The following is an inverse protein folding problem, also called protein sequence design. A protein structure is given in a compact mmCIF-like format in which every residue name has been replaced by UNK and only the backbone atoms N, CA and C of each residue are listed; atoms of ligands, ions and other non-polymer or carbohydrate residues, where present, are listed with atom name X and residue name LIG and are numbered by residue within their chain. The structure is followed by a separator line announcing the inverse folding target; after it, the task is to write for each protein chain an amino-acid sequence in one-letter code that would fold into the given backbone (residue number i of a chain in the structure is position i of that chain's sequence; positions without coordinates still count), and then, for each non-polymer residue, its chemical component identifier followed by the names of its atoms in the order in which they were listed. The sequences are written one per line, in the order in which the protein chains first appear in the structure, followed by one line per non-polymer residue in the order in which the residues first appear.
data_IF_997247426162
#
_entry.id   IF_997247426162
#
_cell.length_a   1.000
_cell.length_b   1.000
_cell.length_c   1.000
_cell.angle_alpha   90.00
_cell.angle_beta   90.00
_cell.angle_gamma   90.00
#
_symmetry.space_group_name_H-M   'P 1'
#
loop_
_entity.id
_entity.type
_entity.pdbx_description
1 polymer ?
#
# COMPACT_ATOMS: atom_id res chain seq x y z
N UNK A 1 -30.37 1.34 -20.04
CA UNK A 1 -29.36 -0.37 -19.74
C UNK A 1 -27.92 0.14 -19.11
N UNK A 2 -27.83 1.29 -19.12
CA UNK A 2 -26.65 2.22 -18.10
C UNK A 2 -26.75 1.51 -16.73
N UNK A 3 -27.51 1.71 -16.31
CA UNK A 3 -27.86 1.53 -14.75
C UNK A 3 -27.48 0.39 -14.00
N UNK A 4 -27.48 -1.41 -14.60
CA UNK A 4 -26.85 -2.13 -14.58
C UNK A 4 -25.73 -3.07 -14.53
N UNK A 5 -24.63 -2.30 -15.60
CA UNK A 5 -23.43 -2.34 -15.38
C UNK A 5 -22.54 -2.15 -14.24
N UNK A 6 -23.26 -0.72 -13.79
CA UNK A 6 -22.78 -0.14 -13.23
C UNK A 6 -22.64 -0.54 -11.72
N UNK A 7 -23.39 -0.92 -11.15
CA UNK A 7 -24.07 -1.80 -9.89
C UNK A 7 -23.61 -3.26 -9.43
N UNK A 8 -22.93 -3.36 -10.72
CA UNK A 8 -22.20 -5.16 -10.49
C UNK A 8 -20.57 -4.37 -10.76
N UNK A 9 -19.90 -3.62 -10.71
CA UNK A 9 -19.01 -2.93 -11.01
C UNK A 9 -19.14 -2.32 -9.31
N UNK A 10 -19.57 -1.87 -8.80
CA UNK A 10 -19.45 -1.09 -7.99
C UNK A 10 -19.78 -2.21 -6.41
N UNK A 11 -20.26 -3.47 -6.44
CA UNK A 11 -20.29 -4.60 -5.77
C UNK A 11 -18.68 -5.27 -5.60
N UNK A 12 -18.36 -5.20 -6.97
CA UNK A 12 -17.08 -5.58 -7.26
C UNK A 12 -15.59 -4.88 -6.32
N UNK A 13 -15.86 -3.54 -6.97
CA UNK A 13 -15.20 -3.22 -6.06
C UNK A 13 -14.98 -3.01 -4.64
N UNK A 14 -16.33 -3.14 -4.15
CA UNK A 14 -16.91 -3.01 -2.51
C UNK A 14 -15.67 -4.61 -2.02
N UNK A 15 -16.02 -5.63 -2.97
CA UNK A 15 -15.63 -6.66 -2.10
C UNK A 15 -13.77 -7.01 -2.03
N UNK A 16 -13.21 -5.77 -3.04
CA UNK A 16 -11.90 -5.76 -3.51
C UNK A 16 -11.23 -4.86 -2.11
N UNK A 17 -11.96 -4.14 -2.27
CA UNK A 17 -11.72 -3.08 -0.51
C UNK A 17 -12.03 -3.93 0.53
N UNK A 18 -12.75 -4.42 0.91
CA UNK A 18 -13.33 -4.89 1.90
C UNK A 18 -11.75 -6.40 2.18
N UNK A 19 -11.64 -7.20 0.85
CA UNK A 19 -10.67 -7.99 1.10
C UNK A 19 -9.40 -6.95 1.25
N UNK A 20 -8.82 -6.33 1.19
CA UNK A 20 -7.51 -5.43 1.01
C UNK A 20 -7.45 -5.02 2.51
N UNK A 21 -9.08 -4.26 2.80
CA UNK A 21 -9.09 -3.45 4.85
C UNK A 21 -8.49 -5.10 5.37
N UNK A 22 -9.59 -6.18 5.06
CA UNK A 22 -9.35 -7.45 6.10
C UNK A 22 -7.93 -8.30 6.08
N UNK A 23 -7.05 -7.89 4.26
CA UNK A 23 -5.63 -8.48 4.55
C UNK A 23 -4.68 -7.60 5.51
N UNK A 24 -5.00 -6.33 5.09
CA UNK A 24 -3.81 -5.22 6.07
C UNK A 24 -4.20 -5.72 7.34
N UNK A 25 -5.81 -5.65 8.29
CA UNK A 25 -5.61 -5.89 9.77
C UNK A 25 -4.70 -7.48 9.94
N UNK A 26 -5.28 -8.32 9.67
CA UNK A 26 -4.34 -9.40 9.71
C UNK A 26 -3.31 -9.38 9.28
N UNK A 27 -2.11 -8.08 8.82
CA UNK A 27 -1.30 -8.23 8.82
C UNK A 27 -0.92 -7.32 10.17
N UNK A 28 -1.29 -6.26 10.44
CA UNK A 28 -1.05 -5.59 11.40
C UNK A 28 -1.18 -6.28 12.65
N UNK A 29 -2.04 -6.99 12.49
CA UNK A 29 -2.36 -8.35 13.97
C UNK A 29 -1.47 -9.00 14.50
N UNK A 30 -0.93 -9.92 12.97
CA UNK A 30 0.25 -10.41 13.79
C UNK A 30 1.44 -9.82 13.93
N UNK A 31 2.00 -8.54 13.46
CA UNK A 31 3.15 -7.99 13.83
C UNK A 31 2.44 -7.63 15.32
N UNK A 32 1.56 -7.26 15.59
CA UNK A 32 1.32 -6.96 17.29
C UNK A 32 1.68 -8.00 18.21
N UNK A 33 1.51 -9.28 17.10
CA UNK A 33 1.47 -10.30 18.33
C UNK A 33 2.60 -11.24 18.60
N UNK A 34 3.16 -10.63 17.15
CA UNK A 34 4.65 -11.11 17.49
C UNK A 34 5.72 -10.32 18.07
N UNK A 35 5.25 -8.88 18.17
CA UNK A 35 6.17 -8.06 19.02
C UNK A 35 5.60 -8.21 20.41
N UNK A 36 4.13 -8.36 20.69
CA UNK A 36 4.03 -8.95 22.23
C UNK A 36 4.90 -10.13 22.56
N UNK A 37 5.03 -11.20 21.60
CA UNK A 37 5.74 -12.68 22.24
C UNK A 37 7.16 -11.84 22.01
N UNK A 38 7.72 -10.89 21.51
CA UNK A 38 8.98 -10.74 21.32
C UNK A 38 9.15 -9.89 22.88
N UNK A 39 8.32 -9.01 22.99
CA UNK A 39 8.84 -8.63 24.80
C UNK A 39 8.31 -9.70 25.60
N UNK A 40 8.05 -10.29 25.84
CA UNK A 40 7.85 -11.98 26.61
C UNK A 40 8.45 -12.28 26.78
N UNK A 41 9.75 -12.71 25.77
CA UNK A 41 10.66 -14.29 25.37
C UNK A 41 11.76 -13.86 25.49
N UNK A 42 12.15 -12.45 24.29
CA UNK A 42 13.95 -12.04 24.31
C UNK A 42 13.82 -10.56 24.24
N UNK A 43 14.57 -9.91 25.31
CA UNK A 43 15.31 -8.60 24.98
C UNK A 43 16.31 -8.98 23.84
N UNK A 44 15.99 -9.29 22.76
CA UNK A 44 17.28 -9.72 21.53
C UNK A 44 16.79 -9.43 20.31
N UNK A 45 18.07 -8.82 19.49
CA UNK A 45 17.62 -8.57 17.74
C UNK A 45 17.04 -9.15 17.06
N UNK A 46 16.05 -9.17 16.46
CA UNK A 46 15.49 -9.68 15.51
C UNK A 46 16.02 -9.62 13.74
N UNK A 47 16.29 -10.85 13.61
CA UNK A 47 16.89 -11.10 12.19
C UNK A 47 16.40 -11.18 10.83
N UNK A 48 14.99 -11.71 10.84
CA UNK A 48 14.25 -11.94 9.99
C UNK A 48 12.85 -11.43 10.31
N UNK A 49 12.62 -10.35 9.10
CA UNK A 49 10.73 -9.97 8.97
C UNK A 49 9.63 -11.26 7.82
N UNK A 50 8.74 -11.84 8.46
CA UNK A 50 7.67 -12.61 7.55
C UNK A 50 6.66 -11.51 6.67
N UNK A 51 6.42 -11.65 6.15
CA UNK A 51 5.52 -10.74 5.04
C UNK A 51 6.11 -9.17 4.42
N UNK A 52 5.30 -8.56 3.70
CA UNK A 52 5.24 -7.26 3.02
C UNK A 52 5.21 -6.30 3.94
N UNK A 53 5.57 -5.32 4.31
CA UNK A 53 5.59 -4.35 5.94
C UNK A 53 4.27 -3.51 5.17
N UNK A 54 2.87 -3.23 5.71
CA UNK A 54 1.62 -2.08 5.35
C UNK A 54 2.69 -0.86 4.88
N UNK A 55 3.57 -0.10 5.79
CA UNK A 55 4.37 1.21 5.54
C UNK A 55 4.20 1.17 3.30
N UNK A 56 5.14 -0.21 2.67
CA UNK A 56 5.91 -0.49 1.43
C UNK A 56 4.49 0.51 0.25
N UNK A 57 2.76 -0.15 0.85
CA UNK A 57 1.73 -0.04 0.36
C UNK A 57 1.24 2.03 0.74
N UNK A 58 2.10 2.59 1.27
CA UNK A 58 1.72 4.16 1.33
C UNK A 58 2.88 4.63 0.56
N UNK A 59 3.32 3.77 -0.01
CA UNK A 59 4.23 4.50 -1.54
C UNK A 59 4.07 3.89 -2.70
N UNK A 60 3.69 2.62 -3.03
CA UNK A 60 2.55 2.32 -3.91
C UNK A 60 1.56 3.24 -4.48
N UNK A 61 0.83 3.45 -3.87
CA UNK A 61 -0.32 4.09 -4.09
C UNK A 61 -0.38 5.60 -4.32
N UNK A 62 0.70 6.21 -3.65
CA UNK A 62 0.98 7.71 -4.76
C UNK A 62 1.73 7.50 -5.63
N UNK A 63 2.62 6.82 -6.01
CA UNK A 63 3.14 6.32 -6.96
C UNK A 63 2.40 6.08 -8.42
N UNK A 64 1.22 5.48 -7.94
CA UNK A 64 0.16 4.68 -9.43
C UNK A 64 -0.67 5.95 -9.55
N UNK A 65 -0.93 7.00 -8.66
CA UNK A 65 -1.44 8.11 -8.32
C UNK A 65 -0.83 8.99 -9.31
N UNK A 66 0.24 9.13 -9.59
CA UNK A 66 1.35 9.91 -9.82
C UNK A 66 1.62 9.56 -11.48
N UNK A 67 1.46 8.23 -11.83
CA UNK A 67 1.15 8.21 -12.88
C UNK A 67 0.04 8.14 -13.63
N UNK A 68 -1.18 8.22 -13.21
CA UNK A 68 -2.36 8.84 -13.59
C UNK A 68 -2.23 10.54 -14.28
N UNK A 69 -1.37 10.92 -13.52
CA UNK A 69 -1.23 12.29 -14.00
C UNK A 69 -0.52 13.01 -15.32
N UNK A 70 0.34 11.73 -15.38
CA UNK A 70 1.07 11.63 -16.40
C UNK A 70 0.24 10.99 -17.50
N UNK A 71 -0.54 9.79 -17.34
CA UNK A 71 -0.87 9.28 -18.74
C UNK A 71 -2.05 9.35 -19.01
N UNK A 72 -2.41 9.74 -20.30
CA UNK A 72 -3.58 10.64 -20.80
C UNK A 72 -4.74 8.86 -20.58
N UNK A 73 -4.26 7.91 -20.47
CA UNK A 73 -5.27 6.99 -20.38
C UNK A 73 -5.82 6.83 -18.99
N UNK A 74 -7.34 5.79 -18.30
CA UNK A 74 -7.57 5.69 -17.71
C UNK A 74 -6.96 4.10 -16.76
N UNK A 75 -6.41 4.73 -15.66
CA UNK A 75 -5.33 3.64 -14.54
C UNK A 75 -6.38 3.12 -13.94
N UNK A 76 -7.38 3.71 -13.75
CA UNK A 76 -8.28 3.32 -12.54
C UNK A 76 -8.75 1.75 -12.46
N UNK A 77 -8.41 0.98 -13.56
CA UNK A 77 -8.43 -0.55 -12.86
C UNK A 77 -7.68 -1.31 -12.66
N UNK A 78 -5.99 -0.52 -13.13
CA UNK A 78 -4.53 -0.89 -12.90
C UNK A 78 -4.36 -0.82 -11.14
N UNK A 79 -5.46 0.44 -10.59
CA UNK A 79 -5.11 0.91 -9.21
C UNK A 79 -5.79 -0.22 -8.41
N UNK A 80 -7.03 -0.61 -8.78
CA UNK A 80 -8.18 -1.92 -7.99
C UNK A 80 -7.20 -3.23 -8.53
N UNK A 81 -6.40 -3.37 -9.62
CA UNK A 81 -5.64 -4.78 -9.31
C UNK A 81 -4.66 -4.38 -8.72
N UNK A 82 -3.50 -3.17 -8.41
CA UNK A 82 -2.78 -3.43 -7.37
C UNK A 82 -3.11 -3.28 -6.17
N UNK A 83 -4.53 -2.89 -5.71
CA UNK A 83 -4.92 -3.54 -4.45
C UNK A 83 -4.89 -4.69 -4.45
N UNK A 84 -5.74 -5.31 -4.91
CA UNK A 84 -5.58 -7.00 -5.19
C UNK A 84 -4.44 -7.34 -4.64
N UNK A 85 -3.14 -7.03 -5.53
CA UNK A 85 -2.08 -8.15 -5.31
C UNK A 85 -1.63 -7.60 -4.03
N UNK A 86 -1.74 -6.21 -3.62
CA UNK A 86 -0.79 -5.95 -2.66
C UNK A 86 -1.61 -6.23 -1.52
N UNK A 87 -3.02 -6.54 -1.49
CA UNK A 87 -3.80 -7.17 -0.18
C UNK A 87 -3.22 -8.33 -0.34
N UNK A 88 -2.75 -9.24 -1.36
CA UNK A 88 -2.33 -11.04 -1.53
C UNK A 88 -0.78 -11.08 -1.32
N UNK A 89 -0.26 -10.00 -1.43
CA UNK A 89 1.21 -9.87 -0.88
C UNK A 89 1.44 -9.68 0.98
N UNK A 90 0.26 -9.13 1.50
CA UNK A 90 0.07 -8.65 2.84
C UNK A 90 -0.32 -10.30 3.64
N UNK A 91 -0.99 -11.36 3.20
CA UNK A 91 -1.63 -12.37 3.76
C UNK A 91 -0.30 -13.60 3.19
N UNK A 92 0.70 -13.47 1.83
CA UNK A 92 1.51 -14.07 1.08
C UNK A 92 2.75 -14.03 2.57
N UNK A 93 3.26 -15.50 2.77
CA UNK A 93 4.23 -16.21 3.55
C UNK A 93 5.75 -15.45 2.77
N UNK A 94 5.73 -14.52 2.61
CA UNK A 94 6.52 -14.01 1.96
C UNK A 94 7.76 -13.74 2.90
N UNK A 95 8.75 -14.08 2.80
CA UNK A 95 10.01 -14.28 4.30
C UNK A 95 11.03 -13.30 3.61
N UNK A 96 10.55 -11.73 3.77
CA UNK A 96 10.98 -10.54 3.25
C UNK A 96 12.26 -9.98 4.49
N UNK A 97 13.22 -10.23 3.91
CA UNK A 97 14.72 -10.02 4.97
C UNK A 97 14.71 -8.62 5.03
N UNK A 98 14.92 -8.37 6.54
CA UNK A 98 14.84 -6.81 7.15
C UNK A 98 15.80 -6.28 6.54
N UNK A 99 14.88 -5.13 5.79
CA UNK A 99 15.70 -3.90 5.49
C UNK A 99 16.17 -3.18 6.73
N UNK A 100 17.99 -3.07 6.65
CA UNK A 100 18.42 -2.37 7.61
C UNK A 100 18.29 -1.31 7.21
N UNK A 101 18.62 -0.24 8.86
CA UNK A 101 18.03 0.89 8.91
C UNK A 101 18.50 1.96 8.01
N UNK A 102 19.54 1.80 6.88
CA UNK A 102 19.75 2.43 5.60
C UNK A 102 18.76 2.56 4.50
N UNK A 103 18.13 1.35 4.00
CA UNK A 103 16.74 0.59 3.49
C UNK A 103 15.44 1.44 3.86
N UNK A 104 15.45 1.44 5.67
CA UNK A 104 14.47 2.53 5.89
C UNK A 104 14.34 4.07 5.49
N UNK A 105 15.74 4.50 5.46
CA UNK A 105 16.19 6.07 5.30
C UNK A 105 15.63 6.15 3.66
N UNK A 106 16.22 5.12 2.94
CA UNK A 106 16.17 5.54 1.13
C UNK A 106 14.41 5.15 1.49
N UNK A 107 13.22 4.41 1.75
CA UNK A 107 12.62 4.51 1.56
C UNK A 107 11.66 5.82 2.04
N UNK A 108 11.99 6.53 3.45
CA UNK A 108 11.38 7.57 3.90
C UNK A 108 11.94 8.59 2.53
N UNK A 109 13.13 8.84 2.01
CA UNK A 109 13.47 9.74 1.04
C UNK A 109 12.53 9.59 0.20
N UNK A 110 12.47 8.39 -0.58
CA UNK A 110 11.65 8.05 -1.71
C UNK A 110 9.97 8.54 -1.57
N UNK A 111 9.03 8.55 -0.15
CA UNK A 111 8.02 9.24 0.24
C UNK A 111 7.77 10.60 0.02
N UNK A 112 9.05 11.02 0.77
CA UNK A 112 9.52 12.28 0.68
C UNK A 112 9.26 13.25 -0.51
N UNK A 113 9.80 12.73 -1.50
CA UNK A 113 10.05 13.00 -2.82
C UNK A 113 8.58 13.02 -3.67
N UNK A 114 8.02 11.59 -3.39
CA UNK A 114 6.79 11.47 -4.11
C UNK A 114 5.54 12.27 -3.00
N UNK A 115 5.66 12.79 -2.10
CA UNK A 115 4.95 13.25 -1.73
C UNK A 115 4.87 14.85 -1.64
N UNK A 116 6.10 15.21 -1.92
CA UNK A 116 6.42 16.99 -2.49
C UNK A 116 5.96 17.43 -4.11
N UNK A 117 6.34 15.93 -4.88
CA UNK A 117 5.91 15.63 -6.54
C UNK A 117 4.11 16.07 -6.02
N UNK A 118 3.41 15.43 -5.16
CA UNK A 118 2.06 15.48 -5.81
C UNK A 118 1.73 16.43 -5.16
N UNK A 119 2.05 17.49 -3.95
CA UNK A 119 1.84 18.18 -3.29
C UNK A 119 1.78 19.55 -4.55
N UNK A 120 3.16 19.77 -5.39
CA UNK A 120 3.45 20.66 -6.56
C UNK A 120 2.34 20.73 -7.61
N UNK A 121 2.18 19.28 -7.54
CA UNK A 121 1.04 18.38 -8.89
C UNK A 121 -0.43 19.43 -8.30
N UNK A 122 -0.12 19.10 -7.42
CA UNK A 122 -1.83 19.50 -6.69
C UNK A 122 -1.75 21.00 -6.66
N UNK A 123 -0.69 21.74 -6.35
CA UNK A 123 -0.22 23.36 -6.27
C UNK A 123 -0.81 23.84 -7.93
N UNK A 124 -0.05 23.35 -8.59
CA UNK A 124 -0.73 23.44 -9.97
C UNK A 124 -1.46 23.46 -10.91
N UNK A 125 -2.07 21.83 -10.19
CA UNK A 125 -3.57 22.14 -10.81
C UNK A 125 -4.93 23.32 -10.16
N UNK A 126 -4.73 23.41 -8.86
CA UNK A 126 -5.15 24.26 -8.30
C UNK A 126 -5.01 25.89 -8.84
N UNK A 127 -3.97 26.07 -9.55
CA UNK A 127 -3.56 27.49 -9.46
C UNK A 127 -4.10 27.86 -11.29
N UNK A 128 -4.26 26.40 -11.94
CA UNK A 128 -4.97 26.65 -13.51
C UNK A 128 -6.60 26.80 -13.34
N UNK A 129 -6.96 26.25 -12.37
CA UNK A 129 -8.59 26.67 -12.12
C UNK A 129 -9.25 27.88 -11.20
#
# INVERSE_FOLDING_TARGET
LVRGGDRAVSILILFILMFYVLAALIRLAYFNVMEEERQKTEGGCRKTYIGLPVTSAALIFPSIMLLQYILPFDITPIYYLALLVTGFLFVSKIQVKKPGVCGVWIMVGIGAVEALILLLALLLVRHIH
#
